data_IF_287250274314
#
_entry.id   IF_287250274314
#
_cell.length_a   1.000
_cell.length_b   1.000
_cell.length_c   1.000
_cell.angle_alpha   90.00
_cell.angle_beta   90.00
_cell.angle_gamma   90.00
#
_symmetry.space_group_name_H-M   'P 1'
#
loop_
_entity.id
_entity.type
_entity.pdbx_description
1 polymer ?
#
# COMPACT_ATOMS: atom_id res chain seq x y z
N UNK A 1 -21.85 -19.44 49.59
CA UNK A 1 -20.99 -18.79 47.86
C UNK A 1 -20.20 -17.57 47.53
N UNK A 2 -20.44 -16.70 48.50
CA UNK A 2 -19.02 -15.68 48.11
C UNK A 2 -17.39 -16.52 47.96
N UNK A 3 -16.98 -17.15 48.89
CA UNK A 3 -15.77 -17.75 48.86
C UNK A 3 -15.11 -18.80 47.62
N UNK A 4 -16.24 -19.17 46.91
CA UNK A 4 -15.85 -20.02 45.85
C UNK A 4 -15.49 -19.17 44.20
N UNK A 5 -16.29 -17.81 44.85
CA UNK A 5 -16.42 -16.75 43.49
C UNK A 5 -14.78 -15.78 43.35
N UNK A 6 -13.76 -16.20 44.63
CA UNK A 6 -12.75 -15.21 44.51
C UNK A 6 -11.60 -16.60 44.42
N UNK A 7 -11.67 -17.62 44.59
CA UNK A 7 -10.87 -18.93 43.99
C UNK A 7 -11.15 -18.77 42.80
N UNK A 8 -12.25 -18.77 42.39
CA UNK A 8 -12.02 -18.54 40.38
C UNK A 8 -11.61 -17.51 39.75
N UNK A 9 -11.63 -16.41 40.65
CA UNK A 9 -11.27 -14.97 40.03
C UNK A 9 -9.54 -15.26 40.17
N UNK A 10 -9.10 -16.08 41.54
CA UNK A 10 -7.79 -16.04 41.10
C UNK A 10 -6.80 -17.25 40.55
N UNK A 11 -7.83 -17.97 40.06
CA UNK A 11 -7.06 -18.99 39.08
C UNK A 11 -7.43 -18.56 37.80
N UNK A 12 -8.30 -17.49 37.73
CA UNK A 12 -8.45 -17.00 35.82
C UNK A 12 -7.05 -15.96 35.74
N UNK A 13 -6.80 -15.26 36.66
CA UNK A 13 -5.78 -14.37 37.04
C UNK A 13 -4.50 -14.90 37.07
N UNK A 14 -4.49 -16.22 37.32
CA UNK A 14 -3.43 -16.96 37.78
C UNK A 14 -2.79 -17.25 35.80
N UNK A 15 -4.48 -18.29 35.04
CA UNK A 15 -3.93 -18.68 34.13
C UNK A 15 -3.98 -17.62 32.72
N UNK A 16 -4.27 -15.96 33.25
CA UNK A 16 -4.06 -15.21 31.89
C UNK A 16 -2.31 -14.79 32.23
N UNK A 17 -1.46 -14.92 33.28
CA UNK A 17 -0.12 -14.77 33.90
C UNK A 17 0.40 -16.26 33.27
N UNK A 18 0.30 -16.94 33.63
CA UNK A 18 0.55 -18.10 33.01
C UNK A 18 0.58 -18.48 31.09
N UNK A 19 -0.09 -17.96 30.51
CA UNK A 19 -0.21 -17.62 28.83
C UNK A 19 0.14 -16.54 28.50
N UNK A 20 0.52 -15.54 29.49
CA UNK A 20 1.69 -14.06 28.47
C UNK A 20 3.09 -14.94 29.17
N UNK A 21 3.27 -15.40 30.05
CA UNK A 21 4.62 -16.12 30.08
C UNK A 21 5.24 -16.99 29.24
N UNK A 22 4.16 -18.05 29.19
CA UNK A 22 4.53 -19.55 28.04
C UNK A 22 4.71 -18.82 26.17
N UNK A 23 4.68 -17.28 26.07
CA UNK A 23 4.89 -16.68 24.54
C UNK A 23 6.19 -16.24 24.24
N UNK A 24 6.79 -16.36 25.60
CA UNK A 24 8.54 -15.22 25.72
C UNK A 24 9.54 -16.85 25.54
N UNK A 25 9.30 -18.16 25.75
CA UNK A 25 9.99 -18.73 26.28
C UNK A 25 10.62 -19.57 24.54
N UNK A 26 10.59 -19.22 23.60
CA UNK A 26 10.68 -19.84 22.00
C UNK A 26 11.11 -19.19 21.07
N UNK A 27 12.77 -18.81 21.59
CA UNK A 27 14.04 -18.63 20.53
C UNK A 27 14.96 -18.27 21.22
N UNK A 28 15.49 -18.76 21.94
CA UNK A 28 17.19 -18.96 21.96
C UNK A 28 17.81 -19.67 20.61
N UNK A 29 18.72 -19.11 19.91
CA UNK A 29 19.69 -19.10 18.71
C UNK A 29 18.69 -18.76 17.24
N UNK A 30 18.67 -17.05 17.16
CA UNK A 30 18.93 -16.64 16.30
C UNK A 30 19.78 -15.73 16.39
N UNK A 31 20.89 -15.47 15.57
CA UNK A 31 22.19 -15.05 15.58
C UNK A 31 21.80 -13.44 15.36
N UNK A 32 22.93 -12.85 16.08
CA UNK A 32 22.43 -11.10 16.43
C UNK A 32 22.34 -10.76 15.02
N UNK A 33 20.92 -10.28 15.32
CA UNK A 33 20.66 -9.08 13.86
C UNK A 33 21.46 -8.02 13.75
N UNK A 34 21.65 -7.03 12.82
CA UNK A 34 22.48 -6.08 12.45
C UNK A 34 21.72 -5.20 12.88
N UNK A 35 21.58 -5.20 14.21
CA UNK A 35 20.70 -3.72 15.05
C UNK A 35 20.56 -2.32 14.63
N UNK A 36 20.53 -2.32 12.99
CA UNK A 36 20.01 -0.97 12.22
C UNK A 36 19.09 -1.02 11.39
N UNK A 37 19.03 -2.02 11.22
CA UNK A 37 17.36 -2.56 9.99
C UNK A 37 16.33 -3.40 10.78
N UNK A 38 14.97 -2.73 10.77
CA UNK A 38 14.38 -2.62 11.67
C UNK A 38 13.19 -3.05 10.43
N UNK A 39 12.67 -4.12 10.87
CA UNK A 39 11.54 -5.10 9.72
C UNK A 39 10.07 -4.92 10.91
N UNK A 40 9.40 -3.60 10.64
CA UNK A 40 8.15 -3.44 11.60
C UNK A 40 7.16 -4.19 11.14
N UNK A 41 7.17 -4.94 10.02
CA UNK A 41 5.58 -5.69 9.75
C UNK A 41 4.45 -4.86 9.92
N UNK A 42 4.28 -3.61 9.93
CA UNK A 42 3.68 -2.64 10.13
C UNK A 42 3.18 -1.74 9.04
N UNK A 43 2.22 -1.04 9.07
CA UNK A 43 1.82 -0.37 7.89
C UNK A 43 2.65 1.17 7.76
N UNK A 44 2.67 2.02 6.87
CA UNK A 44 3.72 3.19 6.84
C UNK A 44 3.29 4.45 8.10
N UNK A 45 2.16 4.38 8.52
CA UNK A 45 1.90 5.17 9.84
C UNK A 45 2.44 4.76 11.10
N UNK A 46 2.36 3.63 11.35
CA UNK A 46 3.23 2.90 12.91
C UNK A 46 4.78 3.19 12.29
N UNK A 47 5.32 2.55 11.04
CA UNK A 47 7.15 3.12 10.92
C UNK A 47 7.25 4.39 10.82
N UNK A 48 6.22 5.27 10.54
CA UNK A 48 6.76 6.85 10.47
C UNK A 48 7.00 7.06 12.45
N UNK A 49 5.92 6.67 13.54
CA UNK A 49 6.11 6.76 14.68
C UNK A 49 7.49 6.15 15.28
N UNK A 50 7.67 4.80 15.30
CA UNK A 50 8.20 3.88 15.33
C UNK A 50 10.28 4.77 15.15
N UNK A 51 9.74 5.48 13.61
CA UNK A 51 11.34 6.20 13.15
C UNK A 51 11.30 7.33 13.81
N UNK A 52 10.32 7.98 14.24
CA UNK A 52 10.25 9.65 15.22
C UNK A 52 10.83 8.89 16.30
N UNK A 53 10.28 7.79 16.74
CA UNK A 53 10.62 7.69 18.45
C UNK A 53 12.03 7.36 18.57
N UNK A 54 12.69 6.42 17.34
CA UNK A 54 14.07 6.08 17.28
C UNK A 54 15.04 7.21 16.54
N UNK A 55 14.73 7.94 15.98
CA UNK A 55 15.46 8.98 15.05
C UNK A 55 16.33 8.00 14.16
N UNK A 56 15.17 7.49 13.29
CA UNK A 56 15.56 6.36 12.41
C UNK A 56 14.51 7.14 10.94
N UNK A 57 15.65 6.22 9.92
CA UNK A 57 15.35 6.65 8.51
C UNK A 57 14.27 5.75 8.21
N UNK A 58 13.58 5.80 6.91
CA UNK A 58 12.07 5.31 7.16
C UNK A 58 11.78 5.59 5.72
N UNK A 59 11.18 4.70 4.21
CA UNK A 59 10.19 5.23 3.15
C UNK A 59 9.41 4.85 3.56
N UNK A 60 8.32 6.31 2.78
CA UNK A 60 7.38 6.56 3.29
C UNK A 60 6.50 6.75 1.70
N UNK A 61 5.28 7.08 1.55
CA UNK A 61 4.40 7.91 0.61
C UNK A 61 4.72 9.32 1.50
N UNK A 62 4.62 10.49 0.53
CA UNK A 62 4.75 11.83 0.80
C UNK A 62 3.11 12.13 1.13
N UNK A 63 2.09 11.39 0.82
CA UNK A 63 0.54 11.91 1.56
C UNK A 63 1.10 11.20 3.14
N UNK A 64 1.08 9.89 3.45
CA UNK A 64 0.88 9.36 4.79
C UNK A 64 1.88 10.73 5.55
N UNK A 65 3.42 10.97 5.25
CA UNK A 65 4.01 11.77 5.95
C UNK A 65 3.39 12.91 5.94
N UNK A 66 2.80 13.61 5.32
CA UNK A 66 1.92 15.19 5.38
C UNK A 66 0.92 14.40 6.21
N UNK A 67 0.20 14.13 6.16
CA UNK A 67 -0.68 13.53 6.84
C UNK A 67 -0.28 13.46 8.70
N UNK A 68 0.72 12.96 8.84
CA UNK A 68 1.57 12.81 9.95
C UNK A 68 1.95 14.28 10.69
N UNK A 69 2.74 15.21 9.60
CA UNK A 69 3.12 15.82 9.95
C UNK A 69 2.10 17.50 10.15
N UNK A 70 1.54 17.27 9.21
CA UNK A 70 0.43 18.55 9.31
C UNK A 70 -1.00 17.73 9.93
N UNK A 71 -0.75 16.95 11.10
CA UNK A 71 -1.76 16.58 11.63
C UNK A 71 -3.06 17.70 12.66
N UNK A 72 -4.07 17.67 12.41
CA UNK A 72 -4.80 18.75 12.69
C UNK A 72 -4.67 18.40 14.59
N UNK A 73 -4.35 17.73 15.13
CA UNK A 73 -3.99 17.73 16.89
C UNK A 73 -2.46 17.64 16.59
N UNK A 74 -1.69 18.11 16.16
CA UNK A 74 -0.45 18.52 16.19
C UNK A 74 0.65 17.32 15.58
N UNK A 75 2.03 18.45 15.31
CA UNK A 75 2.92 17.02 14.24
C UNK A 75 2.84 15.94 15.33
N UNK A 76 2.74 14.85 14.73
CA UNK A 76 2.66 13.72 15.01
C UNK A 76 4.65 12.99 15.19
N UNK A 77 5.13 13.81 13.76
CA UNK A 77 6.45 13.71 14.05
C UNK A 77 7.37 14.47 14.03
N UNK A 78 7.38 15.05 14.83
CA UNK A 78 8.78 16.13 15.40
C UNK A 78 9.86 16.01 14.99
N UNK A 79 10.78 15.19 14.75
CA UNK A 79 11.47 14.94 14.64
C UNK A 79 12.29 14.25 13.88
N UNK A 80 11.20 14.33 12.35
CA UNK A 80 11.91 13.51 11.37
C UNK A 80 11.29 14.49 9.95
N UNK A 81 12.17 14.46 9.20
CA UNK A 81 11.78 15.26 8.13
C UNK A 81 11.82 14.84 6.58
N UNK A 82 11.54 15.21 5.25
CA UNK A 82 11.90 14.30 4.28
C UNK A 82 13.51 14.90 3.55
N UNK A 83 14.01 14.04 3.35
CA UNK A 83 15.07 14.21 3.08
C UNK A 83 15.65 14.01 1.49
N UNK A 84 14.83 13.06 0.90
CA UNK A 84 14.69 12.59 -0.52
C UNK A 84 13.30 12.88 -0.77
N UNK A 85 13.01 13.49 -1.78
CA UNK A 85 11.72 13.24 -2.62
C UNK A 85 12.03 13.97 -4.17
N UNK A 86 10.75 13.40 -5.03
CA UNK A 86 10.83 13.90 -6.61
C UNK A 86 12.10 13.07 -7.13
N UNK A 87 12.88 11.65 -6.66
CA UNK A 87 13.58 11.16 -7.49
C UNK A 87 12.67 10.09 -8.20
N UNK A 88 13.51 9.80 -9.49
CA UNK A 88 12.94 8.89 -10.65
C UNK A 88 12.83 7.73 -9.93
N UNK A 89 13.62 7.35 -8.92
CA UNK A 89 13.37 6.10 -8.27
C UNK A 89 12.74 5.82 -7.32
N UNK A 90 12.00 6.78 -6.89
CA UNK A 90 11.06 7.25 -5.89
C UNK A 90 9.60 7.14 -6.62
N UNK A 91 9.59 7.21 -7.56
CA UNK A 91 8.32 7.71 -8.35
C UNK A 91 7.07 5.90 -8.14
N UNK A 92 6.28 6.36 -8.08
CA UNK A 92 5.29 5.64 -7.18
C UNK A 92 3.74 5.46 -8.71
N UNK A 93 3.71 4.74 -9.14
CA UNK A 93 3.02 4.93 -10.55
C UNK A 93 1.62 3.89 -9.76
N UNK A 94 0.58 4.71 -10.28
CA UNK A 94 -0.55 3.82 -10.47
C UNK A 94 -1.15 3.27 -11.34
N UNK A 95 -1.84 2.25 -11.34
CA UNK A 95 -2.23 1.77 -12.63
C UNK A 95 -4.00 0.42 -12.01
N UNK A 96 -5.26 1.26 -12.96
CA UNK A 96 -6.39 0.29 -13.25
C UNK A 96 -6.05 -0.84 -13.69
N UNK A 97 -6.12 -2.40 -13.43
CA UNK A 97 -6.64 -3.33 -14.39
C UNK A 97 -7.85 -4.12 -13.83
N UNK A 98 -8.71 -3.98 -15.20
CA UNK A 98 -10.02 -4.86 -15.51
C UNK A 98 -9.35 -6.62 -15.49
N UNK A 99 -10.72 -7.06 -14.35
CA UNK A 99 -10.45 -8.15 -14.16
C UNK A 99 -11.26 -9.37 -15.40
N UNK A 100 -10.70 -10.09 -15.60
CA UNK A 100 -11.18 -10.76 -17.18
C UNK A 100 -12.26 -11.57 -16.51
N UNK A 101 -13.53 -12.07 -17.22
CA UNK A 101 -14.52 -13.17 -16.59
C UNK A 101 -13.93 -14.43 -16.35
N UNK A 102 -13.68 -14.67 -17.61
CA UNK A 102 -13.21 -16.20 -17.79
C UNK A 102 -11.29 -16.43 -17.86
N UNK A 103 -11.20 -15.33 -16.16
CA UNK A 103 -9.54 -16.04 -15.93
C UNK A 103 -9.71 -17.35 -15.09
N UNK A 104 -7.86 -17.78 -14.69
CA UNK A 104 -8.00 -18.73 -14.77
C UNK A 104 -8.36 -18.60 -12.98
N UNK A 105 -9.39 -18.38 -12.16
CA UNK A 105 -9.45 -18.28 -11.25
C UNK A 105 -9.44 -19.95 -10.11
N UNK A 106 -8.48 -18.95 -8.66
CA UNK A 106 -8.14 -20.28 -7.66
C UNK A 106 -9.04 -20.24 -6.72
N UNK A 107 -9.29 -21.03 -6.03
CA UNK A 107 -10.25 -21.39 -4.47
C UNK A 107 -9.31 -20.62 -3.32
N UNK A 108 -8.93 -20.08 -3.00
CA UNK A 108 -8.14 -19.42 -2.03
C UNK A 108 -7.67 -19.87 -0.67
N UNK A 109 -8.37 -20.99 -0.58
CA UNK A 109 -8.24 -21.85 0.44
C UNK A 109 -7.04 -23.56 -0.36
N UNK A 110 -7.78 -23.73 -0.88
CA UNK A 110 -7.27 -24.98 -1.16
C UNK A 110 -6.38 -24.99 -2.62
N UNK A 111 -6.28 -23.84 -3.42
CA UNK A 111 -5.71 -23.39 -4.90
C UNK A 111 -6.24 -24.49 -5.59
N UNK A 112 -6.70 -24.91 -5.81
CA UNK A 112 -8.40 -25.70 -7.00
C UNK A 112 -8.65 -24.56 -7.98
N UNK A 113 -8.72 -24.77 -9.41
CA UNK A 113 -9.31 -23.61 -10.10
C UNK A 113 -11.18 -23.74 -9.65
N UNK A 114 -11.67 -22.97 -10.18
CA UNK A 114 -13.02 -22.03 -9.27
C UNK A 114 -13.38 -21.45 -10.81
N UNK A 115 -14.66 -21.96 -10.70
CA UNK A 115 -15.51 -22.10 -12.45
C UNK A 115 -16.68 -21.20 -12.03
N UNK A 116 -17.22 -20.70 -10.59
CA UNK A 116 -17.88 -20.21 -10.45
C UNK A 116 -18.33 -18.68 -9.96
N UNK A 117 -16.82 -17.89 -10.24
CA UNK A 117 -17.12 -16.63 -10.47
C UNK A 117 -17.18 -16.15 -11.21
N UNK A 118 -18.24 -14.89 -10.77
CA UNK A 118 -18.94 -13.76 -12.07
C UNK A 118 -18.17 -12.65 -11.60
N UNK A 119 -17.95 -11.95 -12.47
CA UNK A 119 -16.97 -10.90 -12.45
C UNK A 119 -17.79 -9.67 -13.31
N UNK A 120 -18.30 -8.57 -12.80
CA UNK A 120 -18.91 -7.88 -13.19
C UNK A 120 -18.49 -6.91 -14.30
N UNK A 121 -18.48 -7.29 -15.57
CA UNK A 121 -17.28 -6.25 -16.20
C UNK A 121 -18.08 -5.01 -16.84
N UNK A 122 -19.07 -4.99 -16.62
CA UNK A 122 -19.88 -3.65 -16.97
C UNK A 122 -19.92 -2.56 -15.59
N UNK A 123 -19.78 -2.97 -14.41
CA UNK A 123 -19.39 -1.82 -13.53
C UNK A 123 -17.78 -1.80 -13.78
N UNK A 124 -17.01 -2.69 -13.84
CA UNK A 124 -15.06 -2.33 -14.08
C UNK A 124 -15.18 -1.07 -15.17
N UNK A 125 -16.42 -1.53 -16.21
CA UNK A 125 -15.98 -0.10 -17.40
C UNK A 125 -16.30 0.87 -16.30
N UNK A 126 -17.60 1.27 -16.26
CA UNK A 126 -18.01 2.39 -15.88
C UNK A 126 -16.90 3.06 -14.70
N UNK A 127 -16.34 1.94 -13.58
CA UNK A 127 -15.25 2.56 -13.00
C UNK A 127 -14.03 3.34 -13.64
N UNK A 128 -13.70 2.60 -14.66
CA UNK A 128 -12.19 3.12 -15.59
C UNK A 128 -12.49 4.06 -16.30
N UNK A 129 -13.77 4.03 -16.39
CA UNK A 129 -14.37 5.04 -17.45
C UNK A 129 -14.24 6.60 -16.74
N UNK A 130 -14.98 6.38 -15.84
CA UNK A 130 -15.45 7.55 -14.80
C UNK A 130 -13.58 7.42 -14.21
N UNK A 131 -12.96 7.58 -13.50
CA UNK A 131 -11.28 7.22 -13.08
C UNK A 131 -10.49 8.17 -14.57
N UNK A 132 -10.56 8.01 -15.15
CA UNK A 132 -10.51 8.34 -16.45
C UNK A 132 -10.98 9.74 -17.59
N UNK A 133 -11.72 9.80 -17.09
CA UNK A 133 -12.70 11.26 -17.27
C UNK A 133 -12.00 12.44 -16.73
N UNK A 134 -12.20 13.63 -17.69
CA UNK A 134 -11.78 15.24 -17.35
C UNK A 134 -12.41 15.68 -15.84
N UNK A 135 -13.37 14.92 -15.39
CA UNK A 135 -13.93 15.24 -13.82
C UNK A 135 -12.92 14.91 -13.45
N UNK A 136 -12.49 13.26 -13.47
CA UNK A 136 -11.92 12.74 -12.29
C UNK A 136 -10.59 13.08 -12.55
N UNK A 137 -10.21 13.18 -13.59
CA UNK A 137 -8.50 13.76 -13.52
C UNK A 137 -8.50 15.28 -12.36
N UNK A 138 -9.35 16.19 -12.83
CA UNK A 138 -9.48 17.14 -12.60
C UNK A 138 -9.44 16.50 -10.69
N UNK A 139 -10.25 16.54 -10.39
CA UNK A 139 -10.35 16.05 -8.88
C UNK A 139 -9.23 15.78 -8.16
N UNK A 140 -8.26 14.76 -8.67
CA UNK A 140 -7.03 13.98 -8.72
C UNK A 140 -6.03 14.85 -8.63
N UNK A 141 -5.82 15.77 -9.77
CA UNK A 141 -4.61 17.06 -9.65
C UNK A 141 -5.26 18.03 -8.56
N UNK A 142 -6.55 18.32 -8.01
CA UNK A 142 -6.62 18.90 -6.78
C UNK A 142 -6.41 18.46 -5.25
N UNK A 143 -6.50 17.26 -5.69
CA UNK A 143 -6.54 16.56 -4.34
C UNK A 143 -5.40 16.97 -3.22
N UNK A 144 -5.80 17.44 -1.97
CA UNK A 144 -4.55 17.85 -1.37
C UNK A 144 -4.34 19.41 -1.26
N UNK A 145 -4.28 20.08 -2.08
CA UNK A 145 -4.01 20.74 -2.49
C UNK A 145 -4.54 22.44 -1.22
N UNK A 146 -5.46 21.88 -0.95
CA UNK A 146 -6.07 23.12 0.11
C UNK A 146 -5.38 22.62 1.42
N UNK A 147 -5.38 21.57 1.56
CA UNK A 147 -4.96 21.03 3.15
C UNK A 147 -3.09 20.74 3.12
N UNK A 148 -2.52 20.86 2.52
CA UNK A 148 -1.14 20.33 2.02
C UNK A 148 0.12 21.38 1.07
N UNK A 149 -1.50 22.48 0.46
CA UNK A 149 -0.32 23.23 -0.26
C UNK A 149 -0.17 22.96 -1.47
N UNK A 150 -0.22 21.56 -1.72
CA UNK A 150 -0.08 20.87 -3.29
C UNK A 150 -0.56 19.32 -2.93
N UNK A 151 -1.09 19.45 -4.59
CA UNK A 151 -1.27 17.76 -4.93
C UNK A 151 -0.39 17.24 -4.39
N UNK A 152 -1.22 15.79 -3.89
CA UNK A 152 -1.09 14.15 -3.42
C UNK A 152 -0.64 13.69 -4.90
N UNK A 153 -1.01 13.79 -5.91
CA UNK A 153 -1.26 13.13 -6.75
C UNK A 153 -0.40 13.75 -8.22
N UNK A 154 -0.01 13.58 -9.04
CA UNK A 154 0.33 14.37 -10.21
C UNK A 154 -0.51 12.90 -11.33
N UNK A 155 -1.14 13.65 -12.02
CA UNK A 155 -1.81 12.48 -13.42
C UNK A 155 -0.76 12.14 -14.34
N UNK A 156 -0.65 11.07 -15.17
CA UNK A 156 -0.26 10.58 -16.18
C UNK A 156 -0.75 11.25 -17.53
N UNK A 157 -0.07 11.81 -18.41
CA UNK A 157 -0.66 12.68 -19.39
C UNK A 157 -0.43 11.99 -20.44
N UNK A 158 -1.50 10.93 -20.39
CA UNK A 158 -1.53 9.25 -21.62
C UNK A 158 -2.42 10.59 -22.75
N UNK A 159 -1.80 10.89 -23.82
CA UNK A 159 -3.07 11.27 -24.88
C UNK A 159 -4.23 10.50 -25.67
N UNK A 160 -4.11 8.98 -24.86
CA UNK A 160 -4.81 7.67 -25.47
C UNK A 160 -6.27 7.80 -24.80
N UNK A 161 -6.51 8.09 -23.58
CA UNK A 161 -7.79 7.87 -22.90
C UNK A 161 -9.02 8.46 -23.72
N UNK A 162 -9.97 7.86 -24.71
CA UNK A 162 -11.37 8.23 -24.60
C UNK A 162 -12.00 7.90 -23.41
N UNK A 163 -12.62 8.73 -22.69
CA UNK A 163 -12.92 8.17 -21.44
C UNK A 163 -14.68 8.80 -22.42
N UNK A 164 -15.58 7.72 -22.59
CA UNK A 164 -16.82 8.02 -22.55
C UNK A 164 -17.97 8.18 -21.61
N UNK A 165 -18.01 9.51 -21.24
CA UNK A 165 -19.06 9.89 -20.16
C UNK A 165 -20.39 9.02 -20.12
N UNK A 166 -20.45 8.57 -18.41
CA UNK A 166 -21.22 7.14 -18.53
C UNK A 166 -22.47 7.77 -18.74
N UNK A 167 -23.90 7.62 -18.98
CA UNK A 167 -25.19 7.44 -18.45
C UNK A 167 -25.41 8.06 -17.72
N UNK A 168 -26.07 8.77 -17.42
CA UNK A 168 -26.96 8.99 -16.01
C UNK A 168 -28.00 8.16 -15.54
N UNK A 169 -28.40 7.53 -14.70
CA UNK A 169 -29.46 7.02 -14.34
C UNK A 169 -30.06 7.52 -13.11
N UNK A 170 -31.18 7.09 -12.76
CA UNK A 170 -32.09 7.69 -11.62
C UNK A 170 -31.45 7.15 -10.37
N UNK A 171 -31.12 8.12 -9.44
CA UNK A 171 -30.24 7.68 -7.95
C UNK A 171 -31.25 6.47 -7.46
N UNK A 172 -30.35 5.78 -7.23
CA UNK A 172 -31.00 4.35 -5.92
C UNK A 172 -30.55 4.39 -4.60
N UNK A 173 -31.22 3.84 -3.69
CA UNK A 173 -31.06 4.07 -2.10
C UNK A 173 -29.40 2.96 -2.08
N UNK A 174 -28.71 3.11 -1.72
CA UNK A 174 -27.68 2.77 -1.26
C UNK A 174 -27.38 0.93 -1.10
N UNK A 175 -28.29 0.22 -0.74
CA UNK A 175 -28.23 -0.82 -0.57
C UNK A 175 -29.05 -1.46 -1.99
N UNK A 176 -29.66 -0.85 -3.10
CA UNK A 176 -30.19 -1.15 -4.77
C UNK A 176 -29.03 -0.76 -5.28
N UNK A 177 -27.87 0.03 -5.02
CA UNK A 177 -26.96 0.11 -6.04
C UNK A 177 -26.01 -0.81 -5.89
N UNK A 178 -25.78 -1.51 -7.37
CA UNK A 178 -24.77 -2.58 -8.30
C UNK A 178 -23.15 -2.10 -7.82
N UNK A 179 -22.70 -2.81 -6.92
CA UNK A 179 -21.39 -2.98 -6.66
C UNK A 179 -20.42 -2.71 -7.90
N UNK A 180 -19.51 -2.07 -7.46
CA UNK A 180 -18.11 -2.28 -7.76
C UNK A 180 -16.85 -2.56 -7.03
N UNK A 181 -16.70 -4.00 -6.98
CA UNK A 181 -15.67 -4.49 -6.27
C UNK A 181 -14.27 -4.33 -6.32
N UNK A 182 -13.64 -3.66 -5.80
CA UNK A 182 -12.52 -2.64 -5.84
C UNK A 182 -11.22 -3.21 -5.42
N UNK A 183 -10.33 -4.30 -5.42
CA UNK A 183 -9.19 -4.16 -4.72
C UNK A 183 -7.96 -3.35 -4.73
N UNK A 184 -7.37 -2.78 -3.87
CA UNK A 184 -6.38 -1.49 -4.09
C UNK A 184 -5.29 -1.78 -2.74
N UNK A 185 -4.28 -0.73 -2.83
CA UNK A 185 -3.54 -0.39 -1.63
C UNK A 185 -3.94 0.26 -0.95
N UNK A 186 -3.45 0.08 0.76
CA UNK A 186 -3.46 1.15 1.62
C UNK A 186 -3.23 2.40 1.65
N UNK A 187 -1.95 2.63 0.84
CA UNK A 187 -1.22 3.96 0.48
C UNK A 187 -2.08 4.75 -0.38
N UNK A 188 -3.00 4.11 -1.20
CA UNK A 188 -4.01 5.15 -2.25
C UNK A 188 -5.65 4.82 -1.29
N UNK A 189 -5.94 4.19 -0.77
CA UNK A 189 -6.99 3.99 0.21
C UNK A 189 -6.41 5.05 1.32
N UNK A 190 -5.82 4.68 2.52
CA UNK A 190 -5.40 5.46 3.63
C UNK A 190 -5.28 6.89 3.32
N UNK A 191 -4.67 7.19 2.09
CA UNK A 191 -4.52 8.70 1.56
C UNK A 191 -5.79 9.45 1.60
N UNK A 192 -7.30 8.98 1.52
CA UNK A 192 -8.79 9.78 1.47
C UNK A 192 -8.80 9.85 -0.27
N UNK A 193 -8.29 9.53 -1.05
CA UNK A 193 -8.39 9.88 -2.52
C UNK A 193 -9.87 9.06 -2.67
N UNK A 194 -9.70 7.58 -2.23
CA UNK A 194 -10.55 6.60 -3.05
C UNK A 194 -11.49 7.20 -2.32
N UNK A 195 -12.27 7.84 -1.06
CA UNK A 195 -13.26 7.95 -0.20
C UNK A 195 -13.71 9.26 -1.42
N UNK A 196 -12.88 10.40 -1.09
CA UNK A 196 -13.47 11.81 -2.10
C UNK A 196 -13.70 11.52 -3.16
N UNK A 197 -13.12 10.46 -3.87
CA UNK A 197 -13.50 10.49 -5.19
C UNK A 197 -14.91 9.60 -5.42
N UNK A 198 -15.19 8.54 -4.32
CA UNK A 198 -17.00 7.99 -4.45
C UNK A 198 -17.48 8.82 -3.99
N UNK A 199 -17.78 9.75 -3.44
CA UNK A 199 -18.79 10.68 -3.12
C UNK A 199 -18.54 11.38 -4.27
N UNK A 200 -18.12 11.71 -5.02
CA UNK A 200 -17.96 12.39 -6.43
C UNK A 200 -18.51 11.63 -7.80
N UNK A 201 -18.13 10.26 -7.56
CA UNK A 201 -18.44 9.29 -8.79
C UNK A 201 -20.29 9.01 -8.15
N UNK A 202 -20.68 8.64 -7.27
CA UNK A 202 -21.83 8.82 -7.47
C UNK A 202 -22.50 9.38 -7.59
N UNK A 203 -22.34 10.75 -7.54
CA UNK A 203 -23.31 11.90 -8.02
C UNK A 203 -23.56 11.86 -9.58
N UNK A 204 -22.78 11.08 -10.22
CA UNK A 204 -22.22 10.69 -11.76
C UNK A 204 -22.85 9.29 -12.20
N UNK A 205 -22.74 8.70 -11.41
CA UNK A 205 -23.36 7.30 -11.50
C UNK A 205 -23.89 6.94 -10.29
N UNK A 206 -25.13 7.51 -10.37
CA UNK A 206 -26.09 7.11 -9.51
C UNK A 206 -26.86 5.30 -8.81
N UNK A 207 -26.44 4.93 -9.68
CA UNK A 207 -26.83 3.20 -9.70
C UNK A 207 -25.76 2.55 -9.53
N UNK A 208 -24.72 3.06 -9.25
CA UNK A 208 -23.39 2.48 -8.48
C UNK A 208 -22.79 2.77 -7.59
N UNK A 209 -22.02 1.36 -6.83
CA UNK A 209 -21.32 1.97 -5.33
C UNK A 209 -19.90 1.50 -5.40
N UNK A 210 -18.77 1.60 -4.94
CA UNK A 210 -18.07 1.35 -4.91
C UNK A 210 -17.90 0.24 -3.35
N UNK A 211 -17.35 -0.87 -3.93
CA UNK A 211 -17.22 -1.87 -2.29
C UNK A 211 -15.52 -1.90 -2.72
N UNK A 212 -14.59 -1.43 -1.46
CA UNK A 212 -12.91 -1.27 -1.76
C UNK A 212 -12.66 -2.24 -0.57
N UNK A 213 -11.73 -2.80 -1.25
CA UNK A 213 -10.88 -3.68 -0.24
C UNK A 213 -9.41 -3.39 -0.17
N UNK A 214 -8.35 -2.52 0.38
CA UNK A 214 -7.47 -2.63 0.60
C UNK A 214 -6.79 -3.64 1.63
N UNK A 215 -5.68 -3.58 1.00
CA UNK A 215 -4.56 -4.20 1.58
C UNK A 215 -3.19 -4.30 0.54
N UNK A 216 -2.08 -5.03 0.88
CA UNK A 216 -0.59 -4.72 0.26
C UNK A 216 -1.13 -5.29 -0.95
N UNK A 217 0.12 -5.06 -2.00
CA UNK A 217 -0.14 -5.18 -3.70
C UNK A 217 -0.66 -6.32 -3.75
N UNK A 218 0.05 -7.21 -3.19
CA UNK A 218 0.47 -8.80 -3.37
C UNK A 218 -1.16 -9.47 -2.67
N UNK A 219 -1.26 -8.60 -1.87
CA UNK A 219 -2.90 -9.26 -1.36
C UNK A 219 -3.78 -8.68 -2.14
N UNK A 220 -4.00 -7.63 -2.58
CA UNK A 220 -4.71 -6.95 -3.51
C UNK A 220 -5.18 -7.66 -5.02
N UNK A 221 -3.73 -8.21 -5.51
CA UNK A 221 -3.96 -8.75 -6.93
C UNK A 221 -4.16 -10.37 -6.40
N UNK A 222 -3.96 -10.81 -5.15
CA UNK A 222 -4.35 -12.28 -5.01
C UNK A 222 -6.38 -12.41 -4.76
N UNK A 223 -6.73 -11.22 -4.38
CA UNK A 223 -7.79 -11.39 -3.79
C UNK A 223 -8.20 -11.47 -5.47
N UNK A 224 -8.10 -10.44 -6.57
CA UNK A 224 -8.59 -10.65 -7.98
C UNK A 224 -8.32 -11.93 -8.71
N UNK A 225 -7.53 -13.14 -8.10
CA UNK A 225 -6.95 -13.59 -8.58
C UNK A 225 -7.84 -14.57 -7.38
N UNK A 226 -8.69 -14.77 -6.73
CA UNK A 226 -9.90 -15.36 -6.37
C UNK A 226 -11.00 -15.29 -6.89
N UNK A 227 -11.80 -13.78 -7.72
CA UNK A 227 -12.57 -13.72 -8.10
C UNK A 227 -13.40 -12.87 -7.07
N UNK A 228 -12.85 -11.97 -6.20
CA UNK A 228 -13.14 -11.02 -5.30
C UNK A 228 -13.28 -9.51 -5.49
N UNK A 229 -12.55 -9.09 -7.12
CA UNK A 229 -12.52 -8.47 -7.42
C UNK A 229 -13.05 -7.96 -9.37
N UNK A 230 -13.47 -7.22 -9.56
CA UNK A 230 -13.90 -6.60 -10.33
C UNK A 230 -12.88 -5.75 -11.46
N UNK A 231 -12.30 -4.99 -10.50
CA UNK A 231 -10.85 -3.79 -10.60
C UNK A 231 -9.41 -4.53 -9.69
N UNK A 232 -8.29 -4.54 -9.90
CA UNK A 232 -7.51 -3.49 -9.29
C UNK A 232 -7.12 -2.21 -9.59
N UNK A 233 -6.68 -1.78 -8.51
CA UNK A 233 -5.94 -0.46 -8.44
C UNK A 233 -5.04 -0.12 -7.64
N UNK A 234 -3.71 -0.76 -8.37
CA UNK A 234 -2.68 -0.95 -7.55
C UNK A 234 -1.11 -0.28 -7.94
N UNK A 235 -0.05 -0.43 -7.56
CA UNK A 235 1.33 0.67 -8.04
C UNK A 235 2.58 -0.27 -7.41
N UNK A 236 2.21 -1.96 -8.41
CA UNK A 236 3.52 -2.15 -8.81
C UNK A 236 3.59 -2.91 -9.28
N UNK A 237 4.85 -2.40 -10.76
CA UNK A 237 4.78 -2.82 -12.36
C UNK A 237 4.68 -4.26 -12.32
N UNK A 238 5.80 -5.00 -11.60
CA UNK A 238 6.27 -6.00 -11.87
C UNK A 238 5.43 -7.10 -11.60
N UNK A 239 4.42 -6.89 -10.48
CA UNK A 239 3.06 -7.77 -10.41
C UNK A 239 2.00 -7.62 -10.93
N UNK A 240 1.88 -6.37 -11.63
CA UNK A 240 0.50 -6.00 -12.58
C UNK A 240 1.24 -6.63 -13.53
N UNK A 241 2.44 -7.02 -13.85
CA UNK A 241 2.36 -7.14 -15.64
C UNK A 241 2.41 -8.74 -15.12
N UNK A 242 3.06 -9.37 -14.13
CA UNK A 242 2.53 -10.56 -14.14
C UNK A 242 1.16 -11.37 -13.99
N UNK A 243 0.17 -10.54 -13.07
CA UNK A 243 -1.25 -10.83 -13.06
C UNK A 243 -1.60 -10.37 -14.67
N UNK A 244 -0.91 -9.43 -15.32
CA UNK A 244 -1.46 -9.56 -17.21
C UNK A 244 -1.15 -10.48 -17.73
N UNK A 245 -0.40 -10.99 -17.60
CA UNK A 245 1.09 -12.50 -18.15
C UNK A 245 0.14 -13.97 -17.82
N UNK A 246 -0.17 -13.76 -17.19
CA UNK A 246 -1.42 -15.03 -16.24
C UNK A 246 -2.88 -14.92 -17.02
N UNK A 247 -3.00 -14.36 -17.48
CA UNK A 247 -4.35 -14.13 -18.33
C UNK A 247 -5.80 -13.89 -17.49
N UNK A 248 -5.39 -12.89 -15.82
CA UNK A 248 -6.39 -12.24 -15.35
C UNK A 248 -6.97 -10.71 -16.02
N UNK A 249 -6.18 -10.30 -16.70
CA UNK A 249 -6.31 -8.87 -17.12
C UNK A 249 -7.11 -8.74 -18.36
N UNK A 250 -7.90 -7.99 -18.63
CA UNK A 250 -8.72 -7.60 -20.08
C UNK A 250 -8.59 -5.96 -20.60
N UNK A 251 -8.76 -6.04 -21.69
CA UNK A 251 -8.68 -4.61 -22.51
C UNK A 251 -10.62 -4.01 -21.82
N UNK A 252 -10.26 -2.84 -21.62
CA UNK A 252 -11.25 -2.04 -21.75
C UNK A 252 -11.49 -1.29 -22.90
N UNK A 253 -12.80 -1.29 -23.37
CA UNK A 253 -13.56 -0.61 -24.77
C UNK A 253 -12.92 0.94 -24.21
N UNK A 254 -11.97 1.13 -25.78
CA UNK A 254 -11.59 2.40 -25.71
C UNK A 254 -9.96 2.51 -25.26
N UNK A 255 -9.23 1.14 -24.94
CA UNK A 255 -8.03 1.44 -24.74
C UNK A 255 -7.27 0.38 -25.08
N UNK A 256 -6.00 1.04 -24.93
CA UNK A 256 -4.67 0.01 -26.07
C UNK A 256 -4.39 -1.20 -25.01
N UNK A 257 -4.32 -1.16 -23.39
CA UNK A 257 -3.92 -2.23 -22.65
C UNK A 257 -4.90 -2.32 -21.92
N UNK A 258 -4.21 -3.58 -21.25
CA UNK A 258 -4.92 -4.30 -20.30
C UNK A 258 -4.59 -3.08 -18.54
N UNK A 259 -3.52 -2.60 -18.91
CA UNK A 259 -2.59 -1.67 -17.32
C UNK A 259 -2.93 -0.19 -18.60
N UNK A 260 -3.85 0.18 -17.33
CA UNK A 260 -3.92 1.46 -17.51
C UNK A 260 -3.56 2.08 -16.40
N UNK A 261 -2.28 3.07 -16.70
CA UNK A 261 -0.96 3.55 -15.91
C UNK A 261 -2.14 5.38 -15.57
N UNK A 262 -2.56 5.93 -14.85
CA UNK A 262 -3.10 7.31 -14.67
C UNK A 262 -2.64 8.03 -13.69
N UNK A 263 -2.13 7.88 -12.68
CA UNK A 263 -1.57 8.84 -11.95
C UNK A 263 -0.47 8.07 -11.43
N UNK A 264 0.29 8.78 -10.63
CA UNK A 264 1.29 9.07 -9.60
C UNK A 264 1.72 9.46 -8.74
N UNK A 265 2.14 9.36 -7.72
CA UNK A 265 2.85 10.23 -6.52
C UNK A 265 4.53 9.56 -6.56
N UNK A 266 4.99 10.32 -5.26
CA UNK A 266 6.40 9.80 -5.00
C UNK A 266 6.30 9.05 -3.74
N UNK A 267 7.66 8.12 -3.35
CA UNK A 267 7.92 8.21 -2.05
C UNK A 267 8.71 9.03 -1.99
N UNK A 268 8.84 8.61 -0.28
CA UNK A 268 9.89 10.17 0.27
C UNK A 268 10.77 9.46 1.12
N UNK A 269 12.24 9.41 1.04
CA UNK A 269 13.15 9.34 2.06
C UNK A 269 12.79 10.25 3.14
N UNK A 270 12.58 9.71 4.15
CA UNK A 270 12.04 10.31 5.81
C UNK A 270 12.93 9.87 6.67
N UNK A 271 13.82 10.93 7.71
CA UNK A 271 14.68 10.77 8.61
C UNK A 271 14.95 11.63 9.50
N UNK A 272 15.86 11.38 10.48
CA UNK A 272 15.74 12.50 11.36
C UNK A 272 16.75 13.54 10.88
N UNK A 273 16.16 14.77 11.69
CA UNK A 273 16.87 16.62 11.28
C UNK A 273 18.21 16.51 11.43
N UNK A 274 18.78 16.09 12.27
CA UNK A 274 20.18 15.49 12.50
C UNK A 274 20.64 15.06 11.35
N UNK A 275 20.24 14.02 10.45
CA UNK A 275 20.45 13.29 9.27
C UNK A 275 21.91 12.97 9.56
N UNK A 276 22.33 11.83 10.41
CA UNK A 276 23.91 11.76 10.61
C UNK A 276 23.92 11.02 9.33
N UNK A 277 23.57 10.33 8.44
CA UNK A 277 23.66 9.43 7.35
C UNK A 277 24.24 10.43 6.32
N UNK A 278 23.74 11.77 5.89
CA UNK A 278 23.88 12.54 5.27
C UNK A 278 23.10 12.56 4.30
N UNK A 279 21.88 11.72 4.20
CA UNK A 279 20.92 11.36 3.15
C UNK A 279 20.68 12.71 2.63
N UNK A 280 20.39 13.73 2.79
CA UNK A 280 19.76 15.08 2.47
C UNK A 280 21.00 15.52 1.24
N UNK A 281 22.35 15.36 1.47
CA UNK A 281 22.70 15.47 0.01
C UNK A 281 23.66 14.68 -0.52
N UNK A 282 22.80 13.45 -0.11
CA UNK A 282 23.41 12.33 -1.49
C UNK A 282 22.94 12.84 -2.88
N UNK A 283 23.48 12.61 -3.62
CA UNK A 283 23.44 12.90 -5.43
C UNK A 283 21.98 12.11 -5.56
N UNK A 284 21.62 11.28 -5.26
CA UNK A 284 20.25 9.91 -5.48
C UNK A 284 19.73 9.17 -4.32
N UNK A 285 18.94 9.12 -4.60
CA UNK A 285 18.12 8.12 -3.55
C UNK A 285 18.79 6.99 -3.08
N UNK A 286 19.21 6.41 -4.10
CA UNK A 286 20.07 5.32 -3.51
C UNK A 286 21.76 6.02 -3.00
N UNK A 287 22.21 6.62 -3.26
CA UNK A 287 23.76 6.93 -2.66
C UNK A 287 23.16 7.42 -1.44
N UNK A 288 21.68 7.80 -1.03
CA UNK A 288 21.17 8.14 0.44
C UNK A 288 21.20 6.48 0.97
N UNK A 289 20.65 5.41 0.41
CA UNK A 289 20.17 4.37 1.10
C UNK A 289 21.52 3.67 1.64
N UNK A 290 22.74 4.06 0.15
CA UNK A 290 24.13 3.36 0.25
C UNK A 290 24.71 3.88 1.83
N UNK A 291 24.07 5.42 1.64
CA UNK A 291 24.97 5.95 3.57
C UNK A 291 24.58 5.62 4.38
N UNK A 292 22.93 5.07 4.66
CA UNK A 292 22.37 4.50 5.76
C UNK A 292 23.13 3.49 5.77
N UNK A 293 23.26 2.74 4.88
CA UNK A 293 23.81 0.67 5.30
C UNK A 293 25.25 0.92 5.62
N UNK A 294 26.19 1.61 4.87
CA UNK A 294 27.69 2.03 5.46
C UNK A 294 27.77 2.64 6.92
N UNK A 295 26.58 3.55 7.02
CA UNK A 295 26.88 3.86 8.16
C UNK A 295 26.04 3.28 9.44
N UNK A 296 25.49 2.37 8.68
CA UNK A 296 24.60 1.09 9.86
C UNK A 296 23.90 1.98 10.77
N UNK A 297 22.66 3.29 10.22
CA UNK A 297 22.21 3.89 10.63
C UNK A 297 20.88 3.46 10.81
N UNK A 298 20.34 3.72 11.93
CA UNK A 298 18.84 2.90 12.21
C UNK A 298 18.05 3.42 11.07
N UNK A 299 17.10 2.08 10.18
CA UNK A 299 16.18 2.31 9.06
C UNK A 299 15.23 1.43 9.98
N UNK A 300 13.75 1.54 9.59
CA UNK A 300 12.40 1.46 9.71
C UNK A 300 11.90 0.90 8.84
N UNK A 301 11.91 -0.27 7.92
CA UNK A 301 11.33 -0.92 6.82
C UNK A 301 9.75 -1.44 7.66
N UNK A 302 8.69 -1.32 6.65
CA UNK A 302 7.60 -2.11 6.80
C UNK A 302 7.43 -3.62 7.22
N UNK A 303 8.51 -4.16 5.95
CA UNK A 303 8.66 -5.89 6.44
C UNK A 303 7.89 -6.35 5.55
N UNK A 304 6.73 -5.77 5.21
CA UNK A 304 5.36 -6.65 5.11
C UNK A 304 5.08 -7.02 3.77
N UNK A 305 5.87 -6.71 2.69
CA UNK A 305 5.51 -7.10 1.17
C UNK A 305 4.81 -6.45 0.35
N UNK A 306 4.63 -5.33 1.23
CA UNK A 306 3.75 -4.03 0.47
C UNK A 306 4.83 -3.04 -0.77
N UNK A 307 3.40 -2.90 -1.47
CA UNK A 307 4.34 -1.89 -2.71
C UNK A 307 5.19 -0.83 -2.27
N UNK A 308 5.63 -0.41 -1.30
CA UNK A 308 6.76 0.42 -0.28
C UNK A 308 7.77 -0.68 0.16
N UNK A 309 7.75 -1.75 0.87
CA UNK A 309 8.59 -2.44 1.49
C UNK A 309 9.28 -2.96 -0.23
N UNK A 310 8.23 -3.62 -1.18
CA UNK A 310 9.13 -4.05 -2.62
C UNK A 310 10.17 -3.12 -3.14
N UNK A 311 9.24 -1.52 -2.84
CA UNK A 311 9.94 -0.39 -3.34
C UNK A 311 11.46 -0.25 -2.71
N UNK A 312 11.48 -0.26 -1.34
CA UNK A 312 12.52 -0.18 -0.37
C UNK A 312 13.63 -1.06 -0.90
N UNK A 313 13.08 -2.34 -1.14
CA UNK A 313 13.96 -3.35 -1.50
C UNK A 313 14.86 -3.17 -2.94
N UNK A 314 14.07 -2.53 -3.40
CA UNK A 314 15.56 -2.28 -4.69
C UNK A 314 16.05 -0.79 -4.56
N UNK A 315 16.09 -0.29 -3.76
CA UNK A 315 16.87 0.88 -3.20
C UNK A 315 18.16 0.73 -2.52
N UNK A 316 18.21 -0.64 -1.77
CA UNK A 316 19.13 -1.00 -1.11
C UNK A 316 20.78 -1.18 -2.31
N UNK A 317 21.73 -1.01 -1.77
CA UNK A 317 23.02 -1.87 -2.79
C UNK A 317 22.56 -2.95 -2.70
N UNK A 318 23.09 -3.75 -3.51
CA UNK A 318 23.27 -5.28 -4.12
C UNK A 318 24.29 -6.22 -2.98
N UNK A 319 23.48 -6.97 -2.11
CA UNK A 319 23.92 -7.78 -1.21
C UNK A 319 23.56 -6.98 0.47
N UNK A 320 23.50 -5.96 0.37
CA UNK A 320 23.20 -5.24 1.89
C UNK A 320 21.98 -5.77 2.90
N UNK A 321 20.72 -6.84 1.71
CA UNK A 321 20.06 -7.60 2.72
C UNK A 321 20.34 -8.81 2.35
N UNK A 322 21.02 -9.04 2.15
CA UNK A 322 21.53 -10.72 1.95
C UNK A 322 23.09 -10.74 1.35
N UNK A 323 23.55 -11.64 1.70
CA UNK A 323 24.83 -11.94 1.57
C UNK A 323 25.41 -12.52 0.11
N UNK A 324 24.22 -13.14 0.04
CA UNK A 324 24.17 -13.61 -2.06
C UNK A 324 23.90 -12.66 -2.95
N UNK A 325 23.99 -11.20 -2.75
CA UNK A 325 24.05 -10.12 -3.48
C UNK A 325 22.92 -9.94 -4.02
N UNK A 326 21.19 -10.40 -3.49
CA UNK A 326 20.38 -10.20 -3.80
C UNK A 326 19.69 -9.60 -2.82
N UNK A 327 18.78 -8.66 -2.95
CA UNK A 327 17.75 -8.26 -2.11
C UNK A 327 16.30 -8.39 -2.32
N UNK A 328 16.10 -9.74 -3.06
CA UNK A 328 15.20 -10.06 -3.07
C UNK A 328 13.94 -10.19 -1.79
N UNK A 329 12.73 -9.79 -1.79
CA UNK A 329 11.36 -9.56 -0.58
C UNK A 329 11.82 -11.03 -0.12
N UNK A 330 11.21 -11.89 -0.80
CA UNK A 330 10.93 -12.64 -0.58
C UNK A 330 11.77 -13.92 0.41
N UNK A 331 13.35 -13.65 -0.54
CA UNK A 331 13.94 -14.54 0.30
C UNK A 331 15.00 -13.74 1.54
N UNK A 332 14.27 -12.94 2.16
CA UNK A 332 15.27 -11.71 2.97
C UNK A 332 14.91 -12.90 4.65
N UNK A 333 16.43 -13.13 4.80
CA UNK A 333 15.70 -14.06 5.90
C UNK A 333 15.17 -13.18 7.32
N UNK A 334 14.43 -14.54 7.88
CA UNK A 334 13.51 -13.92 9.52
C UNK A 334 15.10 -13.22 10.39
N UNK A 335 16.77 -13.60 9.87
CA UNK A 335 17.22 -12.91 11.01
C UNK A 335 17.66 -11.55 10.45
N UNK A 336 17.29 -10.97 9.23
CA UNK A 336 17.87 -9.51 9.55
C UNK A 336 16.62 -9.18 9.73
N UNK A 337 15.44 -9.62 10.38
CA UNK A 337 14.15 -8.99 10.76
C UNK A 337 14.10 -8.75 12.37
N UNK A 338 14.23 -7.31 12.37
CA UNK A 338 14.12 -7.09 13.98
C UNK A 338 12.55 -7.58 14.74
N UNK A 339 11.95 -8.33 15.37
CA UNK A 339 10.80 -8.53 15.90
C UNK A 339 11.40 -8.09 16.97
N UNK A 340 10.74 -6.61 17.16
CA UNK A 340 10.62 -5.73 18.02
C UNK A 340 9.46 -6.19 19.25
#
# INVERSE_FOLDING_TARGET
MKQNKKLLALLLVLVIAFTSLALVACNKDKGKEPGWYISAGQGMGACLNIANEKNAYVLTDKATFLSYKNNPDGDKIPNLEILKESDNDLKNTYSMIAVKPDAPFVDSVTGQPKSDVVINTEAANVFINWMTSEKARGLIAEYGKAKYGASLFTLIDEKEYKAETPAKGTASADDERTAIRISTTTSVNDSGLMQYLHEEFKKDNPTYKWEISSAGTGAAIKAAQYGNADVILVHSKKAEDEFVKAGFARIVDGFKAERISFMYNYFVLVGPKTDPAKAATAATVKDAFKSIADGKHLFVSRGDKSGTHNKEVTLWPSGTLKKDGSNDINDIPESIIYKG
#
